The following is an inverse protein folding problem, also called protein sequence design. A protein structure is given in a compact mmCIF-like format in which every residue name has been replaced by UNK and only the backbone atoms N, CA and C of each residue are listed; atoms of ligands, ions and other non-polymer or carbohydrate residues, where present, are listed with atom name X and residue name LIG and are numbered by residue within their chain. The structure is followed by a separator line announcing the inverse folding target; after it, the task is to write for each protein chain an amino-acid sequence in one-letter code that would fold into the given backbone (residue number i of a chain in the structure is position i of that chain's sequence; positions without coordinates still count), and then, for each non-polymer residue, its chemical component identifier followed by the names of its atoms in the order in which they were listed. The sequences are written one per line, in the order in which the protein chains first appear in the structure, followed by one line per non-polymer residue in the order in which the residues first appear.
data_IF_240078985430
#
_entry.id   IF_240078985430
#
_cell.length_a   1.000
_cell.length_b   1.000
_cell.length_c   1.000
_cell.angle_alpha   90.00
_cell.angle_beta   90.00
_cell.angle_gamma   90.00
#
_symmetry.space_group_name_H-M   'P 1'
#
loop_
_entity.id
_entity.type
_entity.pdbx_description
1 polymer ?
#
# COMPACT_ATOMS: atom_id res chain seq x y z
N UNK A 1 26.11 2.83 12.01
CA UNK A 1 27.09 2.51 11.35
C UNK A 1 25.92 2.33 10.00
N UNK A 2 25.57 3.12 8.89
CA UNK A 2 24.60 2.85 8.04
C UNK A 2 25.49 2.47 7.02
N UNK A 3 24.92 0.81 6.58
CA UNK A 3 26.05 0.54 5.35
C UNK A 3 25.33 0.90 4.33
N UNK A 4 25.74 1.48 3.42
CA UNK A 4 24.86 1.68 1.55
C UNK A 4 24.92 0.63 1.10
N UNK A 5 24.26 -0.15 1.10
CA UNK A 5 24.04 -1.72 0.57
C UNK A 5 23.72 -1.00 -1.40
N UNK A 6 24.37 -1.52 -1.90
CA UNK A 6 25.19 -1.37 -3.21
C UNK A 6 23.72 -1.70 -3.85
N UNK A 7 23.37 -0.45 -4.69
CA UNK A 7 22.48 -0.25 -6.01
C UNK A 7 23.02 -1.04 -7.29
N UNK A 8 23.16 -2.33 -6.94
CA UNK A 8 23.98 -3.51 -7.88
C UNK A 8 22.17 -3.70 -8.99
N UNK A 9 22.72 -3.58 -10.15
CA UNK A 9 21.62 -3.98 -11.21
C UNK A 9 21.19 -5.53 -10.75
N UNK A 10 20.06 -5.90 -10.81
CA UNK A 10 19.65 -7.26 -10.66
C UNK A 10 20.15 -8.19 -11.49
N UNK A 11 20.78 -9.48 -10.85
CA UNK A 11 21.68 -10.05 -11.69
C UNK A 11 20.54 -11.23 -12.55
N UNK A 12 19.23 -11.45 -11.93
CA UNK A 12 18.23 -11.64 -12.05
C UNK A 12 16.78 -11.22 -11.75
N UNK A 13 16.45 -10.29 -12.91
CA UNK A 13 15.24 -9.50 -12.51
C UNK A 13 14.12 -10.75 -12.59
N UNK A 14 12.77 -10.76 -11.79
CA UNK A 14 12.38 -11.75 -12.21
C UNK A 14 11.01 -11.95 -13.27
N UNK A 15 10.53 -13.14 -14.10
CA UNK A 15 9.93 -12.04 -15.11
C UNK A 15 8.51 -12.02 -14.45
N UNK A 16 7.41 -11.68 -15.21
CA UNK A 16 6.23 -11.37 -14.63
C UNK A 16 5.35 -12.04 -13.86
N UNK A 17 5.19 -13.49 -13.88
CA UNK A 17 4.82 -14.36 -13.47
C UNK A 17 5.25 -15.05 -11.99
N UNK A 18 6.36 -14.66 -12.09
CA UNK A 18 7.15 -15.02 -10.79
C UNK A 18 7.05 -13.66 -9.65
N UNK A 19 7.18 -12.44 -10.15
CA UNK A 19 7.07 -11.38 -10.13
C UNK A 19 5.11 -11.16 -9.40
N UNK A 20 4.27 -11.57 -10.33
CA UNK A 20 2.96 -11.81 -9.52
C UNK A 20 2.84 -12.42 -8.63
N UNK A 21 3.11 -14.04 -8.66
CA UNK A 21 3.48 -14.82 -7.74
C UNK A 21 3.70 -14.29 -6.32
N UNK A 22 4.69 -14.36 -6.35
CA UNK A 22 5.56 -13.30 -5.47
C UNK A 22 4.90 -12.07 -4.42
N UNK A 23 4.64 -11.54 -5.49
CA UNK A 23 3.75 -10.03 -5.26
C UNK A 23 2.26 -10.24 -4.34
N UNK A 24 1.70 -11.84 -4.94
CA UNK A 24 0.50 -12.12 -3.87
C UNK A 24 1.15 -12.35 -2.74
N UNK A 25 1.80 -13.45 -2.38
CA UNK A 25 1.87 -13.91 -0.91
C UNK A 25 2.61 -12.69 -0.26
N UNK A 26 4.09 -11.93 -1.19
CA UNK A 26 5.01 -11.37 0.06
C UNK A 26 4.47 -9.57 -0.38
N UNK A 27 4.77 -9.14 0.55
CA UNK A 27 5.30 -7.12 0.94
C UNK A 27 6.09 -6.88 -0.33
N UNK A 28 6.34 -5.77 -0.70
CA UNK A 28 7.43 -5.07 -1.48
C UNK A 28 8.44 -5.40 -0.58
N UNK A 29 8.66 -4.92 0.55
CA UNK A 29 9.84 -4.92 1.23
C UNK A 29 10.51 -6.10 1.37
N UNK A 30 9.84 -7.43 1.56
CA UNK A 30 10.05 -8.95 1.81
C UNK A 30 11.13 -9.02 0.34
N UNK A 31 10.34 -9.03 -0.82
CA UNK A 31 10.58 -9.20 -2.36
C UNK A 31 11.76 -8.11 -2.87
N UNK A 32 12.26 -7.54 -1.55
CA UNK A 32 13.60 -6.23 -1.98
C UNK A 32 14.41 -6.98 -1.12
N UNK A 33 14.06 -7.58 0.21
CA UNK A 33 14.91 -8.03 0.54
C UNK A 33 15.23 -9.35 0.29
N UNK A 34 14.47 -10.10 -0.64
CA UNK A 34 14.68 -11.41 -1.17
C UNK A 34 15.20 -11.77 -2.54
N UNK A 35 15.71 -10.19 -3.33
CA UNK A 35 16.38 -9.93 -4.52
C UNK A 35 17.73 -8.63 -4.53
N UNK A 36 17.56 -8.57 -3.22
CA UNK A 36 18.85 -7.95 -2.54
C UNK A 36 18.31 -6.70 -3.39
N UNK A 37 17.62 -6.02 -3.30
CA UNK A 37 17.47 -4.81 -4.00
C UNK A 37 16.74 -3.73 -3.18
N UNK A 38 16.85 -2.39 -3.54
CA UNK A 38 15.78 -1.56 -2.74
C UNK A 38 13.88 -2.03 -3.14
N UNK A 39 13.23 -1.41 -2.46
CA UNK A 39 11.93 -1.37 -2.52
C UNK A 39 11.38 -0.71 -3.76
N UNK A 40 11.97 0.29 -4.18
CA UNK A 40 11.86 1.51 -5.60
C UNK A 40 12.59 0.43 -6.94
N UNK A 41 13.40 -0.31 -6.63
CA UNK A 41 13.22 -1.44 -8.10
C UNK A 41 12.54 -2.55 -8.04
N UNK A 42 11.64 -3.02 -7.49
CA UNK A 42 10.68 -3.73 -7.21
C UNK A 42 9.44 -3.05 -7.31
N UNK A 43 9.29 -1.56 -7.18
CA UNK A 43 8.19 -1.13 -7.65
C UNK A 43 8.26 -0.88 -8.96
N UNK A 44 9.45 -0.76 -9.62
CA UNK A 44 9.91 -0.21 -10.90
C UNK A 44 9.74 -1.45 -11.89
N UNK A 45 10.10 -2.66 -11.51
CA UNK A 45 9.40 -3.70 -11.89
C UNK A 45 7.88 -4.14 -12.41
N UNK A 46 7.24 -3.84 -11.51
CA UNK A 46 6.09 -4.23 -11.28
C UNK A 46 5.24 -3.06 -12.15
N UNK A 47 5.71 -1.35 -12.16
CA UNK A 47 5.82 -0.87 -13.25
C UNK A 47 5.66 -0.92 -14.70
N UNK A 48 7.40 -1.85 -15.00
CA UNK A 48 7.61 -2.30 -16.04
C UNK A 48 6.74 -3.44 -16.64
N UNK A 49 6.27 -4.18 -16.20
CA UNK A 49 5.38 -5.48 -15.84
C UNK A 49 3.82 -5.31 -15.82
N UNK A 50 3.82 -3.95 -15.77
CA UNK A 50 1.88 -3.65 -15.41
C UNK A 50 1.43 -4.73 -14.85
N UNK A 51 1.89 -5.10 -13.56
CA UNK A 51 1.19 -5.87 -12.55
C UNK A 51 0.29 -5.25 -11.76
N UNK A 52 -1.31 -5.46 -11.70
CA UNK A 52 -2.04 -4.54 -11.07
C UNK A 52 -1.21 -4.40 -9.45
N UNK A 53 -1.61 -2.73 -9.45
CA UNK A 53 -1.01 -2.91 -7.70
C UNK A 53 -2.11 -4.16 -6.64
N UNK A 54 -1.47 -3.92 -5.66
CA UNK A 54 -2.25 -5.13 -4.85
C UNK A 54 -3.21 -4.25 -4.48
N UNK A 55 -4.63 -4.69 -4.77
CA UNK A 55 -5.86 -4.55 -4.10
C UNK A 55 -5.52 -3.30 -2.67
N UNK A 56 -5.53 -2.45 -2.94
CA UNK A 56 -5.34 -1.45 -1.52
C UNK A 56 -4.59 -0.21 -1.70
N UNK A 57 -4.32 0.10 -2.97
CA UNK A 57 -4.42 1.65 -2.88
C UNK A 57 -5.91 2.26 -3.56
N UNK A 58 -6.64 2.55 -2.63
CA UNK A 58 -7.56 3.67 -3.30
C UNK A 58 -7.50 4.63 -4.46
N UNK A 59 -7.85 4.66 -5.58
CA UNK A 59 -7.39 5.80 -6.49
C UNK A 59 -8.63 6.85 -5.72
N UNK A 60 -9.45 6.70 -5.25
CA UNK A 60 -10.50 7.56 -4.31
C UNK A 60 -10.11 7.60 -3.35
N UNK A 61 -9.88 8.24 -2.13
CA UNK A 61 -10.29 8.69 -0.85
C UNK A 61 -11.90 8.85 -0.69
N UNK A 62 -12.67 7.86 0.11
CA UNK A 62 -14.10 8.68 0.20
C UNK A 62 -14.19 10.13 1.00
N UNK A 63 -15.45 9.93 0.89
CA UNK A 63 -15.59 11.69 1.47
C UNK A 63 -15.44 11.60 3.08
N UNK A 64 -15.39 12.42 4.02
CA UNK A 64 -15.03 12.48 5.24
C UNK A 64 -16.99 12.34 6.04
N UNK A 65 -17.84 12.55 4.88
CA UNK A 65 -19.38 12.12 5.65
C UNK A 65 -19.83 10.48 5.09
N UNK A 66 -18.86 10.09 4.14
CA UNK A 66 -19.19 8.59 3.65
C UNK A 66 -18.25 7.87 4.52
N UNK A 67 -17.21 7.83 5.05
CA UNK A 67 -16.14 7.11 5.91
C UNK A 67 -16.52 7.62 7.55
N UNK A 68 -17.45 8.52 7.91
CA UNK A 68 -17.84 8.68 9.16
C UNK A 68 -19.24 7.51 9.88
N UNK A 69 -20.06 7.95 8.38
CA UNK A 69 -21.15 7.52 8.60
C UNK A 69 -21.27 5.40 8.48
N UNK A 70 -20.33 5.07 7.70
CA UNK A 70 -19.45 3.34 7.85
C UNK A 70 -18.80 3.32 9.06
N UNK A 71 -17.93 3.99 9.49
CA UNK A 71 -17.60 4.13 10.89
C UNK A 71 -19.07 4.05 12.29
N UNK A 72 -19.94 4.37 11.99
CA UNK A 72 -21.20 4.57 12.73
C UNK A 72 -21.70 2.96 12.85
N UNK A 73 -21.32 1.71 11.88
CA UNK A 73 -22.41 1.19 11.50
C UNK A 73 -21.37 -0.28 11.10
N UNK A 74 -20.04 -0.30 11.22
CA UNK A 74 -18.96 -0.99 10.27
C UNK A 74 -17.27 -0.97 11.34
N UNK A 75 -17.22 -2.11 11.59
CA UNK A 75 -15.30 -1.94 12.31
C UNK A 75 -15.02 -1.64 10.43
N UNK A 76 -13.17 -1.19 11.51
CA UNK A 76 -12.17 -1.14 10.01
C UNK A 76 -11.96 -2.59 9.35
N UNK A 77 -12.06 -3.24 10.30
CA UNK A 77 -12.13 -4.63 9.61
C UNK A 77 -13.23 -3.98 7.99
N UNK A 78 -14.68 -4.69 8.08
CA UNK A 78 -15.78 -4.78 7.50
C UNK A 78 -15.51 -2.88 6.26
N UNK A 79 -15.12 -2.40 6.85
CA UNK A 79 -14.93 -1.20 5.68
C UNK A 79 -13.84 -1.47 5.08
N UNK A 80 -12.85 -2.03 5.94
CA UNK A 80 -11.36 -2.30 4.24
C UNK A 80 -12.02 -3.01 3.21
N UNK A 81 -12.91 -4.19 3.87
CA UNK A 81 -13.22 -5.18 2.70
C UNK A 81 -13.83 -4.64 1.74
N UNK A 82 -15.08 -3.86 2.32
CA UNK A 82 -16.04 -3.10 1.69
C UNK A 82 -15.20 -2.03 0.66
N UNK A 83 -14.22 -1.68 1.06
CA UNK A 83 -13.82 -0.54 0.13
C UNK A 83 -12.19 -1.19 -0.56
N UNK A 84 -12.20 -2.28 -0.34
CA UNK A 84 -10.84 -3.03 -0.85
C UNK A 84 -9.64 -2.22 -0.46
N UNK A 85 -9.49 -2.01 0.74
CA UNK A 85 -8.37 -0.86 1.10
C UNK A 85 -8.23 -2.09 2.53
N UNK A 86 -6.92 -2.26 3.50
CA UNK A 86 -6.70 -2.50 4.93
C UNK A 86 -7.13 -1.66 5.67
N UNK A 87 -7.45 -2.08 6.88
CA UNK A 87 -7.78 -1.52 8.01
C UNK A 87 -7.32 -0.50 8.69
N UNK A 88 -6.10 -0.76 8.45
CA UNK A 88 -4.78 0.40 8.59
C UNK A 88 -5.03 1.47 7.48
N UNK A 89 -5.80 1.18 6.29
CA UNK A 89 -5.77 2.31 5.30
C UNK A 89 -7.22 3.11 6.08
N UNK A 90 -8.07 2.72 6.62
CA UNK A 90 -9.21 3.00 7.01
C UNK A 90 -8.91 4.12 8.55
N UNK A 91 -7.78 3.45 9.35
CA UNK A 91 -7.90 4.14 10.37
C UNK A 91 -6.73 5.35 9.79
N UNK A 92 -5.89 5.46 8.59
CA UNK A 92 -5.31 6.65 8.48
C UNK A 92 -6.21 7.42 7.92
N UNK A 93 -7.14 7.45 7.37
CA UNK A 93 -8.31 8.29 6.67
C UNK A 93 -9.08 9.26 7.97
N UNK A 94 -9.57 8.35 8.92
CA UNK A 94 -10.24 8.64 10.05
C UNK A 94 -9.27 9.73 11.23
N UNK A 95 -7.84 9.64 11.24
CA UNK A 95 -7.39 10.20 12.01
C UNK A 95 -7.05 11.32 11.01
N UNK A 96 -6.72 11.47 9.07
CA UNK A 96 -6.26 12.85 8.59
C UNK A 96 -8.21 13.32 8.82
N UNK A 97 -9.02 13.07 8.65
CA UNK A 97 -10.55 13.41 8.63
C UNK A 97 -10.88 14.46 9.74
N UNK A 98 -9.85 13.76 10.96
CA UNK A 98 -10.23 14.03 12.78
C UNK A 98 -9.54 15.84 12.80
N UNK A 99 -7.92 15.59 12.49
CA UNK A 99 -7.31 16.55 12.12
C UNK A 99 -7.59 17.76 11.21
N UNK A 100 -8.04 17.24 10.18
CA UNK A 100 -9.00 18.55 9.31
C UNK A 100 -10.20 19.13 9.86
N UNK A 101 -10.73 18.46 10.84
CA UNK A 101 -11.94 19.52 11.36
C UNK A 101 -11.25 20.15 12.52
N UNK A 102 -10.48 19.00 13.45
CA UNK A 102 -9.85 20.65 14.32
C UNK A 102 -9.12 21.74 13.94
N UNK A 103 -8.71 21.46 12.09
CA UNK A 103 -7.85 23.26 12.11
C UNK A 103 -8.65 23.81 11.28
N UNK A 104 -10.26 23.62 11.65
CA UNK A 104 -11.28 24.40 10.24
C UNK A 104 -12.12 25.12 12.14
N UNK A 105 -11.84 24.72 13.60
CA UNK A 105 -12.67 25.11 14.49
C UNK A 105 -11.77 26.26 15.49
N UNK A 106 -11.44 27.11 14.14
CA UNK A 106 -11.11 28.58 14.63
C UNK A 106 -11.71 29.90 13.85
#
# INVERSE_FOLDING_TARGET
MLETRKGGRPSRRPDKETLQHLSDMLTIEQIAQLYCVDRSTVCNWKKYYRLPPKIGRPTKRPSARKLRNLCKTCSYMEIGGRLGVSPSTVASWVYFYRQKNEKKGV
#
